data_IF_380580880412
#
_entry.id   IF_380580880412
#
_cell.length_a   1.000
_cell.length_b   1.000
_cell.length_c   1.000
_cell.angle_alpha   90.00
_cell.angle_beta   90.00
_cell.angle_gamma   90.00
#
_symmetry.space_group_name_H-M   'P 1'
#
loop_
_entity.id
_entity.type
_entity.pdbx_description
1 polymer ?
#
# COMPACT_ATOMS: atom_id res chain seq x y z
N UNK A 1 -19.17 4.85 -20.43
CA UNK A 1 -19.67 4.39 -18.98
C UNK A 1 -20.25 5.03 -17.89
N UNK A 2 -21.39 5.05 -17.48
CA UNK A 2 -22.11 5.36 -16.87
C UNK A 2 -21.64 5.35 -15.40
N UNK A 3 -21.34 5.84 -14.52
CA UNK A 3 -20.88 6.26 -13.29
C UNK A 3 -22.27 6.06 -12.38
N UNK A 4 -22.76 5.57 -11.63
CA UNK A 4 -24.06 6.03 -10.89
C UNK A 4 -23.95 6.64 -9.84
N UNK A 5 -22.83 7.53 -9.46
CA UNK A 5 -22.69 7.84 -8.00
C UNK A 5 -21.71 9.22 -8.02
N UNK A 6 -21.91 9.48 -9.45
CA UNK A 6 -21.49 10.86 -10.23
C UNK A 6 -22.66 11.86 -10.02
N UNK A 7 -23.59 11.49 -9.87
CA UNK A 7 -24.89 12.58 -9.44
C UNK A 7 -24.96 12.64 -8.04
N UNK A 8 -23.81 12.01 -7.14
CA UNK A 8 -24.51 12.64 -5.74
C UNK A 8 -23.07 13.03 -5.29
N UNK A 9 -22.39 13.24 -5.82
CA UNK A 9 -20.89 14.07 -5.51
C UNK A 9 -21.69 15.35 -4.96
N UNK A 10 -21.64 16.48 -3.78
CA UNK A 10 -21.48 17.35 -3.30
C UNK A 10 -20.99 18.63 -4.47
N UNK A 11 -21.80 19.64 -4.28
CA UNK A 11 -21.03 20.65 -5.64
C UNK A 11 -20.24 21.19 -5.60
N UNK A 12 -20.17 21.13 -4.44
CA UNK A 12 -18.70 22.04 -3.43
C UNK A 12 -17.36 21.17 -3.27
N UNK A 13 -17.65 20.36 -3.70
CA UNK A 13 -16.56 18.84 -3.76
C UNK A 13 -15.72 18.82 -5.16
N UNK A 14 -14.36 19.01 -5.16
CA UNK A 14 -13.04 18.75 -5.91
C UNK A 14 -13.01 17.53 -6.58
N UNK A 15 -13.27 17.04 -8.24
CA UNK A 15 -13.13 15.62 -8.29
C UNK A 15 -11.61 15.59 -8.88
N UNK A 16 -10.50 15.28 -7.98
CA UNK A 16 -8.96 15.25 -8.28
C UNK A 16 -8.88 13.65 -8.61
N UNK A 17 -8.40 13.45 -10.16
CA UNK A 17 -7.88 12.02 -10.20
C UNK A 17 -6.72 12.10 -9.17
N UNK A 18 -6.75 10.54 -8.89
CA UNK A 18 -5.51 10.24 -7.59
C UNK A 18 -3.94 10.39 -7.87
N UNK A 19 -3.76 10.32 -8.98
CA UNK A 19 -1.91 10.73 -9.65
C UNK A 19 -1.87 12.13 -9.33
N UNK A 20 -2.78 12.54 -9.43
CA UNK A 20 -2.53 14.55 -8.67
C UNK A 20 -1.97 14.57 -7.40
N UNK A 21 -2.73 13.01 -6.07
CA UNK A 21 -2.82 13.83 -5.35
C UNK A 21 -1.92 13.03 -3.96
N UNK A 22 -0.96 11.59 -4.74
CA UNK A 22 -0.28 10.76 -4.19
C UNK A 22 0.41 9.98 -5.24
N UNK A 23 1.61 9.53 -4.96
CA UNK A 23 2.51 8.62 -5.26
C UNK A 23 1.81 6.95 -5.47
N UNK A 24 1.71 6.75 -6.93
CA UNK A 24 0.95 5.22 -6.75
C UNK A 24 2.00 4.54 -6.97
N UNK A 25 2.25 3.88 -6.31
CA UNK A 25 3.40 2.46 -6.16
C UNK A 25 2.99 0.78 -6.25
N UNK A 26 3.07 0.08 -6.85
CA UNK A 26 2.82 -1.40 -7.06
C UNK A 26 3.81 -1.84 -6.79
N UNK A 27 3.53 -3.04 -5.66
CA UNK A 27 4.49 -3.83 -5.81
C UNK A 27 4.83 -4.83 -6.63
N UNK A 28 5.89 -5.95 -6.29
CA UNK A 28 5.94 -6.98 -6.77
C UNK A 28 5.86 -8.17 -6.23
N UNK A 29 6.03 -9.71 -6.85
CA UNK A 29 5.82 -10.94 -6.36
C UNK A 29 7.40 -11.45 -6.66
N UNK A 30 8.46 -11.24 -5.56
CA UNK A 30 9.99 -12.31 -5.59
C UNK A 30 9.49 -13.57 -6.12
N UNK A 31 10.23 -13.91 -6.83
CA UNK A 31 10.11 -15.37 -7.34
C UNK A 31 10.34 -16.14 -6.20
N UNK A 32 9.06 -17.25 -6.28
CA UNK A 32 9.19 -18.01 -4.58
C UNK A 32 10.18 -19.56 -4.93
N UNK A 33 11.06 -19.79 -5.89
CA UNK A 33 11.71 -20.73 -6.46
C UNK A 33 13.39 -20.49 -6.07
N UNK A 34 13.56 -18.79 -6.03
CA UNK A 34 14.39 -18.34 -5.97
C UNK A 34 15.14 -18.00 -4.40
N UNK A 35 15.44 -19.49 -3.62
CA UNK A 35 15.66 -19.51 -1.69
C UNK A 35 16.72 -17.97 -1.52
N UNK A 36 17.34 -16.92 -2.32
CA UNK A 36 18.17 -16.31 -2.05
C UNK A 36 17.40 -14.60 -1.98
N UNK A 37 15.81 -14.69 -2.33
CA UNK A 37 15.21 -13.55 -1.89
C UNK A 37 14.32 -13.49 -0.46
N UNK A 38 14.39 -14.45 -0.23
CA UNK A 38 13.56 -15.28 1.40
C UNK A 38 14.31 -14.92 2.58
N UNK A 39 14.06 -15.24 3.35
CA UNK A 39 14.42 -14.77 4.94
C UNK A 39 15.54 -13.92 5.41
N UNK A 40 15.27 -12.71 4.66
CA UNK A 40 15.79 -11.41 5.04
C UNK A 40 15.04 -10.53 5.88
N UNK A 41 15.42 -9.25 6.37
CA UNK A 41 15.11 -8.39 7.13
C UNK A 41 13.97 -7.83 6.57
N UNK A 42 13.52 -7.68 5.46
CA UNK A 42 12.81 -6.55 4.55
C UNK A 42 11.48 -7.27 4.84
N UNK A 43 10.27 -6.83 5.90
CA UNK A 43 9.04 -7.19 5.76
C UNK A 43 8.18 -7.18 4.35
N UNK A 44 7.81 -8.32 3.43
CA UNK A 44 7.06 -8.32 2.19
C UNK A 44 5.53 -8.61 2.81
N UNK A 45 4.77 -7.80 2.48
CA UNK A 45 3.06 -7.45 2.42
C UNK A 45 2.61 -8.21 1.07
N UNK A 46 1.74 -9.29 1.54
CA UNK A 46 1.41 -10.31 1.27
C UNK A 46 -0.60 -9.42 1.62
N UNK A 47 -1.40 -10.33 0.62
CA UNK A 47 -3.03 -10.07 0.80
C UNK A 47 -2.84 -10.80 1.35
N UNK A 48 -2.36 -12.19 2.56
CA UNK A 48 -2.83 -12.81 3.49
C UNK A 48 -2.42 -11.81 5.10
N UNK A 49 -1.59 -10.55 4.97
CA UNK A 49 -1.34 -9.53 5.98
C UNK A 49 -2.70 -8.76 5.74
N UNK A 50 -3.17 -8.60 4.91
CA UNK A 50 -4.07 -7.27 4.83
C UNK A 50 -5.31 -7.86 5.13
N UNK A 51 -5.53 -8.21 6.61
CA UNK A 51 -6.56 -8.76 7.27
C UNK A 51 -7.09 -7.67 8.36
N UNK A 52 -6.35 -6.77 8.76
CA UNK A 52 -6.27 -5.57 9.39
C UNK A 52 -6.64 -4.07 9.25
N UNK A 53 -6.72 -3.45 9.93
CA UNK A 53 -6.84 -1.88 9.42
C UNK A 53 -5.50 -1.61 9.13
N UNK A 54 -4.59 -2.16 10.44
CA UNK A 54 -3.06 -1.17 10.95
C UNK A 54 -2.39 -2.94 10.02
N UNK A 55 -1.03 -2.51 10.15
CA UNK A 55 -0.38 -3.88 9.53
C UNK A 55 0.97 -3.27 9.96
N UNK A 56 1.81 -3.57 11.04
CA UNK A 56 2.61 -3.55 11.77
C UNK A 56 3.92 -4.78 11.35
N UNK A 57 3.83 -5.54 10.87
CA UNK A 57 4.45 -6.66 10.38
C UNK A 57 3.63 -7.51 9.31
N UNK A 58 4.65 -8.59 8.50
CA UNK A 58 4.55 -9.28 7.39
C UNK A 58 5.16 -10.69 8.00
N UNK A 59 4.33 -11.82 7.33
CA UNK A 59 4.59 -13.30 7.67
C UNK A 59 5.75 -13.84 7.01
N UNK A 60 6.20 -13.26 5.91
CA UNK A 60 7.13 -13.55 5.15
C UNK A 60 8.61 -12.16 4.85
N UNK A 61 9.22 -12.35 4.92
CA UNK A 61 10.74 -11.47 4.73
C UNK A 61 11.33 -11.65 3.85
N UNK A 62 11.76 -10.74 3.05
CA UNK A 62 12.63 -10.32 1.47
C UNK A 62 14.47 -9.82 1.79
N UNK A 63 14.84 -10.20 1.39
CA UNK A 63 16.33 -9.47 1.60
C UNK A 63 16.26 -8.66 0.54
N UNK A 64 17.38 -7.37 0.60
CA UNK A 64 17.67 -6.48 -0.01
C UNK A 64 17.93 -7.05 -1.47
N UNK A 65 18.64 -7.86 -1.97
CA UNK A 65 18.84 -8.25 -3.28
C UNK A 65 17.37 -8.69 -4.01
N UNK A 66 16.29 -9.55 -3.16
CA UNK A 66 15.32 -9.09 -3.63
C UNK A 66 14.06 -7.96 -4.16
N UNK A 67 14.67 -6.68 -3.27
CA UNK A 67 14.10 -5.90 -3.04
C UNK A 67 14.14 -5.14 -4.58
N UNK A 68 15.68 -5.43 -4.58
CA UNK A 68 16.50 -4.70 -6.06
C UNK A 68 16.11 -5.23 -7.41
N UNK A 69 16.26 -6.79 -7.14
CA UNK A 69 15.78 -7.31 -8.56
C UNK A 69 14.05 -7.26 -8.45
N UNK A 70 13.01 -7.46 -7.38
CA UNK A 70 11.78 -7.43 -8.19
C UNK A 70 11.20 -5.84 -8.04
N UNK A 71 10.17 -5.74 -8.92
CA UNK A 71 9.42 -4.57 -8.97
C UNK A 71 8.52 -4.62 -7.55
N UNK A 72 9.48 -4.59 -6.24
CA UNK A 72 8.31 -4.36 -4.84
C UNK A 72 9.21 -2.78 -4.36
N UNK A 73 7.98 -2.21 -4.97
CA UNK A 73 8.17 -0.73 -4.27
C UNK A 73 8.42 -0.93 -2.90
N UNK A 74 9.88 -0.53 -2.42
CA UNK A 74 9.93 -0.05 -0.93
C UNK A 74 9.24 1.06 -0.70
N UNK A 75 8.57 1.23 0.33
CA UNK A 75 7.80 2.20 1.05
C UNK A 75 8.56 2.83 2.36
N UNK A 76 8.47 3.73 2.64
CA UNK A 76 8.67 4.54 4.42
C UNK A 76 7.77 3.52 5.30
N UNK A 77 8.18 3.74 5.86
CA UNK A 77 7.29 3.22 7.18
C UNK A 77 7.05 4.52 7.48
N UNK A 78 5.86 4.56 7.87
CA UNK A 78 4.85 5.82 8.11
C UNK A 78 4.61 5.84 9.64
N UNK A 79 4.58 6.62 10.66
CA UNK A 79 3.56 6.45 11.96
C UNK A 79 1.85 6.80 12.18
N UNK A 80 1.18 5.75 12.42
CA UNK A 80 -0.32 6.07 12.23
C UNK A 80 -0.74 7.47 13.05
N UNK A 81 0.68 7.96 13.93
CA UNK A 81 0.33 9.49 14.63
C UNK A 81 -0.15 10.47 13.70
N UNK A 82 -0.08 10.51 12.48
CA UNK A 82 -0.39 11.60 11.48
C UNK A 82 -1.86 11.26 11.00
N UNK A 83 -2.78 10.51 11.36
CA UNK A 83 -4.36 10.33 11.13
C UNK A 83 -4.87 10.76 12.78
N UNK A 84 -5.10 11.73 13.09
CA UNK A 84 -6.12 12.11 14.54
C UNK A 84 -7.73 12.17 13.83
N UNK A 85 -8.13 10.79 14.47
CA UNK A 85 -9.49 10.31 14.00
C UNK A 85 -10.77 11.89 14.10
N UNK A 86 -10.17 12.61 14.31
CA UNK A 86 -11.21 14.05 14.55
C UNK A 86 -11.51 14.38 13.23
N UNK A 87 -10.90 14.02 11.83
CA UNK A 87 -11.54 14.51 10.39
C UNK A 87 -12.85 13.26 10.20
N UNK A 88 -13.35 12.51 10.55
CA UNK A 88 -13.97 11.81 9.94
C UNK A 88 -15.38 11.74 10.88
N UNK A 89 -15.75 12.64 11.74
CA UNK A 89 -17.23 13.27 11.97
C UNK A 89 -17.55 14.58 11.91
N UNK A 90 -18.37 14.82 10.56
CA UNK A 90 -19.44 16.10 10.65
C UNK A 90 -20.53 15.89 9.32
#
# INVERSE_FOLDING_TARGET
>A
MNAPWKDNIPTDWDSIPLKYLTDIRTGGTPDRSEDSYWDGDIPWVSSKDMISEEIDDAEEYITEEAAENTSTALLKSYSSDIFSPETAGR
#
